data_IF_592395647893
#
_entry.id   IF_592395647893
#
_cell.length_a   1.000
_cell.length_b   1.000
_cell.length_c   1.000
_cell.angle_alpha   90.00
_cell.angle_beta   90.00
_cell.angle_gamma   90.00
#
_symmetry.space_group_name_H-M   'P 1'
#
loop_
_entity.id
_entity.type
_entity.pdbx_description
1 polymer ?
#
# COMPACT_ATOMS: atom_id res chain seq x y z
N UNK A 1 9.07 20.76 17.92
CA UNK A 1 7.99 20.00 17.69
C UNK A 1 8.19 18.40 18.72
N UNK A 2 7.57 17.61 19.29
CA UNK A 2 7.58 16.80 19.71
C UNK A 2 7.52 15.84 18.69
N UNK A 3 8.53 14.56 18.95
CA UNK A 3 8.57 13.79 17.35
C UNK A 3 6.64 12.81 17.70
N UNK A 4 6.95 12.49 16.54
CA UNK A 4 5.22 11.84 16.58
C UNK A 4 5.71 10.34 16.55
N UNK A 5 4.59 9.42 17.75
CA UNK A 5 4.98 8.21 18.05
C UNK A 5 4.21 7.49 16.78
N UNK A 6 4.49 6.92 16.05
CA UNK A 6 4.11 5.83 15.42
C UNK A 6 4.07 4.49 15.34
N UNK A 7 3.01 4.11 15.26
CA UNK A 7 2.54 2.44 15.91
C UNK A 7 3.03 1.59 14.66
N UNK A 8 3.54 0.63 14.02
CA UNK A 8 3.35 0.09 12.42
C UNK A 8 3.14 -1.63 13.01
N UNK A 9 2.24 -1.94 12.39
CA UNK A 9 1.55 -3.32 12.02
C UNK A 9 1.90 -3.94 10.63
N UNK A 10 2.68 -5.20 10.57
CA UNK A 10 3.47 -5.23 9.72
C UNK A 10 4.75 -5.47 9.04
N UNK A 11 5.36 -4.94 9.69
CA UNK A 11 6.85 -4.59 9.52
C UNK A 11 7.39 -5.82 9.10
N UNK A 12 7.47 -6.78 9.64
CA UNK A 12 8.30 -7.87 8.82
C UNK A 12 7.11 -8.25 7.32
N UNK A 13 6.90 -7.74 6.63
CA UNK A 13 6.18 -7.92 5.47
C UNK A 13 7.68 -6.53 4.20
N UNK A 14 7.44 -7.04 3.18
CA UNK A 14 7.93 -6.36 1.85
C UNK A 14 7.78 -4.75 2.53
N UNK A 15 6.75 -4.25 2.54
CA UNK A 15 5.84 -3.07 2.53
C UNK A 15 6.39 -2.69 3.53
N UNK A 16 6.04 -3.21 5.50
CA UNK A 16 6.03 -3.06 6.06
C UNK A 16 7.67 -2.80 6.83
N UNK A 17 8.73 -3.54 5.92
CA UNK A 17 10.09 -3.10 6.03
C UNK A 17 10.14 -1.94 5.79
N UNK A 18 10.23 -1.18 4.37
CA UNK A 18 10.95 -0.63 3.85
C UNK A 18 9.99 0.94 4.63
N UNK A 19 8.60 0.57 5.29
CA UNK A 19 8.31 1.70 5.87
C UNK A 19 8.69 2.19 7.01
N UNK A 20 9.16 0.77 7.97
CA UNK A 20 9.70 1.38 9.28
C UNK A 20 10.90 1.57 8.94
N UNK A 21 11.79 0.97 8.13
CA UNK A 21 13.47 2.31 7.89
C UNK A 21 13.58 3.44 7.21
N UNK A 22 12.14 3.37 6.58
CA UNK A 22 11.89 5.37 6.60
C UNK A 22 11.57 5.77 7.70
N UNK A 23 10.83 5.52 8.49
CA UNK A 23 10.10 6.04 9.59
C UNK A 23 11.30 6.23 10.61
N UNK A 24 12.80 5.56 11.34
CA UNK A 24 13.40 5.75 11.48
C UNK A 24 14.34 6.75 10.84
N UNK A 25 14.76 5.99 9.51
CA UNK A 25 15.24 7.85 8.88
C UNK A 25 15.20 8.77 9.09
N UNK A 26 13.59 9.00 9.16
CA UNK A 26 13.23 10.46 9.14
C UNK A 26 13.31 11.12 11.04
N UNK A 27 13.23 9.72 12.26
CA UNK A 27 13.63 10.36 13.46
C UNK A 27 12.79 10.44 14.35
N UNK A 28 11.17 9.37 13.28
CA UNK A 28 10.14 9.50 13.86
C UNK A 28 10.14 8.18 14.82
N UNK A 29 9.49 8.61 16.37
CA UNK A 29 9.56 7.50 17.14
C UNK A 29 8.44 6.29 16.93
N UNK A 30 9.50 5.20 16.12
CA UNK A 30 8.89 3.94 16.11
C UNK A 30 8.38 2.99 16.92
N UNK A 31 7.12 2.67 16.83
CA UNK A 31 6.81 1.66 17.58
C UNK A 31 6.47 -0.28 16.63
N UNK A 32 6.91 -0.72 16.69
CA UNK A 32 6.56 -2.36 16.20
C UNK A 32 5.37 -2.67 17.00
N UNK A 33 4.33 -3.05 16.36
CA UNK A 33 3.54 -4.20 16.62
C UNK A 33 3.12 -5.43 15.89
N UNK A 34 3.85 -6.17 16.76
CA UNK A 34 4.31 -7.75 16.33
C UNK A 34 3.46 -8.72 16.81
N UNK A 35 3.06 -9.72 16.27
CA UNK A 35 2.61 -11.25 17.23
C UNK A 35 3.58 -11.36 17.71
N UNK A 36 3.09 -11.65 19.19
CA UNK A 36 4.17 -12.39 20.15
C UNK A 36 5.48 -13.62 19.69
N UNK A 37 4.72 -14.29 18.64
CA UNK A 37 5.87 -15.32 17.95
C UNK A 37 6.44 -14.80 17.14
N UNK A 38 6.59 -12.99 16.60
CA UNK A 38 6.72 -13.03 15.85
C UNK A 38 8.18 -11.64 15.92
N UNK A 39 8.42 -11.64 17.35
CA UNK A 39 9.14 -10.62 17.93
C UNK A 39 10.53 -10.76 17.80
N UNK A 40 10.81 -12.17 18.02
CA UNK A 40 12.40 -12.25 17.41
C UNK A 40 12.95 -12.42 16.27
N UNK A 41 12.09 -11.96 15.38
CA UNK A 41 12.71 -12.12 14.03
C UNK A 41 13.44 -11.45 13.13
N UNK A 42 14.97 -11.80 12.72
CA UNK A 42 15.90 -11.15 12.11
C UNK A 42 15.36 -9.73 11.70
N UNK A 43 14.20 -9.84 11.08
CA UNK A 43 14.17 -8.56 10.59
C UNK A 43 13.89 -7.53 11.78
N UNK A 44 12.86 -7.97 13.10
CA UNK A 44 12.35 -6.71 14.17
C UNK A 44 14.32 -6.79 15.08
N UNK A 45 14.81 -7.76 15.01
CA UNK A 45 16.31 -7.40 15.43
C UNK A 45 16.91 -5.66 14.96
N UNK A 46 16.94 -6.85 13.49
CA UNK A 46 17.58 -5.51 12.59
C UNK A 46 16.63 -3.80 13.06
N UNK A 47 15.60 -3.86 13.07
CA UNK A 47 14.80 -2.56 13.07
C UNK A 47 15.51 -2.27 14.74
N UNK A 48 14.82 -3.10 15.92
CA UNK A 48 15.46 -2.25 17.41
C UNK A 48 16.79 -2.14 17.59
N UNK A 49 17.88 -2.89 16.51
CA UNK A 49 18.84 -2.10 16.73
C UNK A 49 19.47 -0.86 16.37
N UNK A 50 18.16 -0.24 15.60
CA UNK A 50 17.95 1.16 14.63
C UNK A 50 17.41 2.03 15.47
N UNK A 51 16.78 1.69 16.90
CA UNK A 51 16.24 1.99 17.55
C UNK A 51 14.67 1.98 17.69
N UNK A 52 13.70 0.94 16.68
CA UNK A 52 12.36 1.02 17.31
C UNK A 52 12.36 0.00 18.11
N UNK A 53 10.98 0.49 19.26
CA UNK A 53 10.42 -0.22 19.65
C UNK A 53 9.37 -1.64 19.73
N UNK A 54 9.64 -2.62 19.92
CA UNK A 54 9.03 -3.88 19.53
C UNK A 54 8.42 -4.30 20.75
N UNK A 55 6.77 -3.94 20.66
CA UNK A 55 5.36 -4.60 21.04
C UNK A 55 4.46 -5.74 20.94
N UNK A 56 4.66 -7.14 21.87
CA UNK A 56 4.40 -8.18 21.38
C UNK A 56 2.74 -7.82 21.71
N UNK A 57 1.70 -8.39 20.67
CA UNK A 57 0.18 -8.34 20.84
C UNK A 57 -0.16 -9.95 20.27
N UNK A 58 -1.23 -9.86 20.76
CA UNK A 58 -2.48 -10.66 20.06
C UNK A 58 -3.39 -9.99 19.73
N UNK A 59 -4.16 -10.15 18.24
CA UNK A 59 -5.47 -9.60 17.62
C UNK A 59 -6.43 -10.24 18.82
N UNK A 60 -6.64 -11.50 19.25
CA UNK A 60 -7.59 -11.97 20.09
C UNK A 60 -7.79 -11.44 21.59
N UNK A 61 -6.32 -10.51 22.11
CA UNK A 61 -6.45 -9.87 23.10
C UNK A 61 -6.51 -8.66 23.09
N UNK A 62 -7.91 -7.70 23.36
CA UNK A 62 -8.03 -6.64 23.00
C UNK A 62 -7.44 -5.15 24.13
N UNK A 63 -6.68 -6.22 25.22
CA UNK A 63 -6.68 -5.75 26.48
C UNK A 63 -4.73 -5.40 25.99
N UNK A 64 -4.31 -6.15 25.50
CA UNK A 64 -2.98 -6.11 24.57
C UNK A 64 -2.61 -5.23 23.65
N UNK A 65 -3.78 -4.94 22.76
CA UNK A 65 -3.73 -4.02 21.54
C UNK A 65 -3.49 -2.47 22.26
N UNK A 66 -5.10 -2.18 23.55
CA UNK A 66 -5.28 -1.23 23.85
C UNK A 66 -3.71 -0.50 24.44
N UNK A 67 -2.71 -1.44 25.29
CA UNK A 67 -1.83 -1.15 26.01
C UNK A 67 -0.70 -0.46 24.93
N UNK A 68 -0.46 -1.45 23.78
CA UNK A 68 0.44 -1.15 22.77
C UNK A 68 0.01 0.11 22.21
N UNK A 69 -0.98 0.45 22.11
CA UNK A 69 -1.04 1.70 21.27
C UNK A 69 -0.98 3.12 22.16
N UNK A 70 -1.38 2.36 23.88
CA UNK A 70 -1.44 3.92 24.69
C UNK A 70 0.03 4.75 23.95
N UNK A 71 -0.14 5.94 23.75
CA UNK A 71 0.41 7.29 23.66
C UNK A 71 1.10 7.20 22.15
N UNK A 72 0.27 6.17 21.43
CA UNK A 72 0.25 6.33 19.86
C UNK A 72 -0.33 7.53 19.39
N UNK A 73 0.51 8.46 18.36
CA UNK A 73 -0.22 9.27 17.53
C UNK A 73 -1.12 8.84 16.23
N UNK A 74 0.13 8.14 15.73
CA UNK A 74 -0.20 7.42 14.48
C UNK A 74 -0.58 5.95 14.43
N UNK A 75 -1.29 5.22 13.84
CA UNK A 75 -1.30 3.81 13.61
C UNK A 75 -1.75 3.80 11.95
N UNK A 76 -0.17 3.03 11.83
CA UNK A 76 0.06 2.87 10.37
C UNK A 76 -0.01 1.10 10.33
N UNK A 77 -0.93 0.63 9.02
CA UNK A 77 -0.89 -0.52 9.13
C UNK A 77 -0.34 -1.23 7.08
N UNK A 78 0.68 -2.25 7.75
CA UNK A 78 0.68 -2.82 6.17
C UNK A 78 0.83 -3.66 6.27
N UNK A 79 -0.41 -4.87 6.54
CA UNK A 79 -0.82 -6.21 6.97
C UNK A 79 -1.14 -6.83 5.02
N UNK A 80 -0.68 -7.83 4.57
CA UNK A 80 -1.50 -8.25 3.81
C UNK A 80 -2.26 -8.65 3.68
N UNK A 81 -2.98 -9.35 2.09
CA UNK A 81 -4.58 -9.56 2.02
C UNK A 81 -4.63 -10.62 3.55
N UNK A 82 -3.78 -11.83 3.91
CA UNK A 82 -4.12 -12.81 4.64
C UNK A 82 -4.41 -11.78 6.54
N UNK A 83 -3.92 -10.61 6.54
CA UNK A 83 -3.95 -9.85 7.85
C UNK A 83 -5.21 -8.75 7.42
N UNK A 84 -5.83 -8.37 6.52
CA UNK A 84 -6.94 -7.32 6.47
C UNK A 84 -7.64 -7.11 7.59
N UNK A 85 -8.54 -8.60 7.68
CA UNK A 85 -9.52 -8.55 9.20
C UNK A 85 -8.87 -8.24 10.26
N UNK A 86 -7.80 -8.08 10.71
CA UNK A 86 -7.38 -8.11 12.07
C UNK A 86 -7.09 -6.73 12.30
N UNK A 87 -7.22 -5.80 11.20
CA UNK A 87 -7.41 -4.22 10.77
C UNK A 87 -8.95 -3.41 11.80
N UNK A 88 -9.64 -4.36 11.89
CA UNK A 88 -11.47 -4.58 12.24
C UNK A 88 -11.05 -4.26 14.01
N UNK A 89 -10.42 -4.92 14.67
CA UNK A 89 -10.10 -4.56 15.98
C UNK A 89 -8.99 -4.02 16.31
N UNK A 90 -8.14 -3.88 15.42
CA UNK A 90 -6.82 -2.61 15.91
C UNK A 90 -8.00 -1.18 15.62
N UNK A 91 -8.73 -1.07 14.76
CA UNK A 91 -9.29 -0.06 14.72
C UNK A 91 -10.23 0.16 15.81
N UNK A 92 -10.71 -0.76 17.22
CA UNK A 92 -11.04 -0.70 18.13
C UNK A 92 -10.34 0.09 19.00
N UNK A 93 -9.12 -1.08 19.47
CA UNK A 93 -8.04 -0.36 20.23
C UNK A 93 -7.70 0.62 20.29
N UNK A 94 -7.54 1.41 18.89
CA UNK A 94 -6.63 2.69 18.77
C UNK A 94 -7.49 3.30 19.30
N UNK A 95 -8.94 3.39 18.73
CA UNK A 95 -10.26 4.45 19.27
C UNK A 95 -9.93 4.71 20.86
N UNK A 96 -10.04 3.57 21.63
CA UNK A 96 -10.30 3.61 22.64
C UNK A 96 -9.13 4.07 23.30
N UNK A 97 -7.58 3.56 22.71
CA UNK A 97 -6.18 4.09 23.17
C UNK A 97 -5.93 5.38 23.00
N UNK A 98 -6.89 6.40 22.07
CA UNK A 98 -6.92 7.85 22.03
C UNK A 98 -5.63 7.65 20.75
N UNK A 99 -5.35 7.02 19.58
CA UNK A 99 -4.82 7.23 18.97
C UNK A 99 -5.36 8.39 17.84
N UNK A 100 -4.69 9.44 17.22
CA UNK A 100 -4.83 10.94 16.54
C UNK A 100 -5.45 10.05 15.29
N UNK A 101 -4.71 9.57 14.35
CA UNK A 101 -4.77 9.23 13.49
C UNK A 101 -4.06 7.52 12.75
N UNK A 102 -5.07 7.30 11.71
CA UNK A 102 -5.01 5.87 11.59
C UNK A 102 -4.81 5.67 9.84
N UNK A 103 -3.73 5.27 9.58
CA UNK A 103 -3.60 4.61 7.87
C UNK A 103 -4.20 3.26 8.07
N UNK A 104 -4.73 3.19 7.35
CA UNK A 104 -5.33 1.48 6.71
C UNK A 104 -4.29 1.24 5.50
N UNK A 105 -4.11 -0.47 6.09
CA UNK A 105 -3.34 -1.28 4.73
C UNK A 105 -3.88 -1.07 2.85
N UNK A 106 -3.92 -0.18 2.63
CA UNK A 106 -4.49 0.48 1.32
C UNK A 106 -3.61 0.44 0.06
N UNK A 107 -2.30 1.00 0.40
CA UNK A 107 -1.17 1.20 -0.95
C UNK A 107 -1.53 1.05 -2.31
N UNK A 108 -2.54 0.98 -2.80
CA UNK A 108 -2.78 0.01 -4.26
C UNK A 108 -3.55 1.57 -4.70
N UNK A 109 -4.89 1.02 -5.99
CA UNK A 109 -5.66 1.81 -6.71
C UNK A 109 -6.58 2.21 -5.75
N UNK A 110 -7.48 3.23 -6.62
CA UNK A 110 -9.02 4.08 -6.01
C UNK A 110 -9.67 2.73 -6.61
N UNK A 111 -10.95 2.77 -5.73
CA UNK A 111 -11.84 1.54 -6.56
C UNK A 111 -13.47 2.11 -5.89
N UNK A 112 -13.51 3.27 -7.07
CA UNK A 112 -14.89 4.52 -6.33
C UNK A 112 -16.02 3.66 -6.60
N UNK A 113 -16.22 2.63 -7.04
CA UNK A 113 -17.10 1.64 -8.14
C UNK A 113 -18.64 1.55 -6.68
N UNK A 114 -19.64 1.18 -7.35
CA UNK A 114 -20.72 1.20 -6.18
C UNK A 114 -20.79 -0.27 -5.68
N UNK A 115 -21.25 -0.53 -4.54
CA UNK A 115 -20.87 -1.27 -4.05
C UNK A 115 -20.72 -3.34 -4.16
N UNK A 116 -22.12 -3.09 -5.27
CA UNK A 116 -22.69 -4.59 -6.19
C UNK A 116 -22.01 -5.03 -6.99
N UNK A 117 -20.72 -4.17 -7.77
CA UNK A 117 -19.77 -4.48 -8.38
C UNK A 117 -18.58 -4.75 -7.93
N UNK A 118 -18.06 -5.05 -6.72
CA UNK A 118 -16.60 -4.99 -6.84
C UNK A 118 -16.16 -6.64 -5.56
N UNK A 119 -15.27 -7.36 -5.96
CA UNK A 119 -15.09 -8.30 -5.09
C UNK A 119 -14.97 -8.36 -3.54
N UNK A 120 -15.14 -9.58 -2.59
CA UNK A 120 -15.01 -9.17 -1.12
C UNK A 120 -14.43 -8.66 -0.79
N UNK A 121 -12.53 -8.44 -1.22
CA UNK A 121 -11.77 -8.11 -0.99
C UNK A 121 -11.69 -6.94 -0.94
N UNK A 122 -12.06 -5.77 -2.02
CA UNK A 122 -12.13 -4.63 -2.09
C UNK A 122 -13.33 -4.13 -1.31
N UNK A 123 -14.49 -5.24 -1.26
CA UNK A 123 -15.58 -4.78 -0.14
C UNK A 123 -15.09 -4.90 1.43
N UNK A 124 -14.55 -5.95 1.99
CA UNK A 124 -13.50 -5.96 3.28
C UNK A 124 -12.76 -4.05 3.16
N UNK A 125 -11.77 -4.11 2.15
CA UNK A 125 -11.31 -2.58 2.35
C UNK A 125 -11.83 -1.42 2.78
N UNK A 126 -13.35 -1.45 1.82
CA UNK A 126 -14.60 -0.45 2.54
C UNK A 126 -14.76 -0.66 3.91
N UNK A 127 -15.31 -1.66 4.71
CA UNK A 127 -15.81 -2.21 5.75
C UNK A 127 -14.40 -1.80 6.86
N UNK A 128 -13.40 -1.91 5.92
CA UNK A 128 -12.58 -1.18 7.56
C UNK A 128 -12.44 0.05 7.42
N UNK A 129 -12.09 0.73 6.13
CA UNK A 129 -12.15 2.13 6.57
C UNK A 129 -13.61 2.80 7.06
N UNK A 130 -14.73 2.05 6.73
CA UNK A 130 -16.07 2.67 7.42
C UNK A 130 -16.22 2.48 8.81
N UNK A 131 -15.76 0.93 9.01
CA UNK A 131 -15.52 1.19 10.51
C UNK A 131 -14.53 1.84 11.06
N UNK A 132 -13.79 2.83 11.03
CA UNK A 132 -13.04 3.78 11.67
C UNK A 132 -13.52 4.57 11.51
N UNK A 133 -14.79 4.83 10.75
CA UNK A 133 -15.76 6.31 10.56
C UNK A 133 -16.42 6.56 11.30
N UNK A 134 -17.06 4.90 11.38
CA UNK A 134 -18.22 4.60 12.41
C UNK A 134 -17.78 4.53 14.00
N UNK A 135 -16.48 4.21 14.36
CA UNK A 135 -15.90 4.48 15.68
C UNK A 135 -15.28 6.17 15.85
N UNK A 136 -15.35 6.76 15.02
CA UNK A 136 -14.74 8.23 15.07
C UNK A 136 -13.34 8.53 15.29
N UNK A 137 -12.49 7.66 14.75
CA UNK A 137 -11.44 6.90 14.87
C UNK A 137 -10.66 7.64 13.44
N UNK A 138 -10.00 9.11 13.43
CA UNK A 138 -9.89 9.64 12.31
C UNK A 138 -9.01 9.13 11.75
N UNK A 139 -8.92 9.13 9.79
CA UNK A 139 -8.16 7.74 9.35
C UNK A 139 -7.80 9.03 8.17
N UNK A 140 -6.47 8.48 6.98
CA UNK A 140 -6.63 8.68 6.23
C UNK A 140 -5.77 7.45 4.72
N UNK A 141 -6.21 7.65 3.90
CA UNK A 141 -6.30 6.60 2.96
C UNK A 141 -5.13 6.83 2.50
N UNK A 142 -4.45 6.17 1.76
CA UNK A 142 -2.95 6.52 0.91
C UNK A 142 -2.82 5.18 -0.33
N UNK A 143 -3.17 6.08 -1.38
CA UNK A 143 -3.07 5.31 -3.09
C UNK A 143 -2.01 5.63 -3.39
N UNK A 144 -1.42 4.71 -4.20
CA UNK A 144 -0.04 5.03 -4.95
C UNK A 144 -0.05 4.44 -6.07
N UNK A 145 -0.88 3.85 -6.61
CA UNK A 145 -0.81 2.58 -7.75
C UNK A 145 -0.33 1.27 -7.78
N UNK A 146 -0.03 0.92 -8.62
CA UNK A 146 1.05 -0.58 -8.50
C UNK A 146 2.49 -0.21 -8.15
N UNK A 147 2.86 -1.26 -7.34
CA UNK A 147 4.01 -1.28 -6.49
C UNK A 147 4.67 -2.59 -7.69
N UNK A 148 5.67 -1.46 -8.91
CA UNK A 148 6.28 -2.46 -10.06
C UNK A 148 6.83 -3.91 -9.65
N UNK A 149 7.83 -3.82 -8.25
CA UNK A 149 8.16 -5.67 -8.16
C UNK A 149 7.07 -6.22 -7.90
N UNK A 150 6.49 -5.73 -7.34
CA UNK A 150 5.04 -6.84 -7.08
C UNK A 150 4.12 -6.98 -8.19
N UNK A 151 3.52 -6.15 -8.43
CA UNK A 151 2.33 -5.64 -9.53
C UNK A 151 3.29 -6.71 -11.26
N UNK A 152 4.61 -6.70 -11.41
CA UNK A 152 4.81 -6.60 -12.72
C UNK A 152 4.61 -8.46 -12.92
N UNK A 153 5.06 -9.35 -11.62
CA UNK A 153 4.95 -10.86 -12.05
C UNK A 153 3.69 -11.32 -11.80
N UNK A 154 2.37 -10.64 -10.82
CA UNK A 154 1.48 -10.52 -10.69
C UNK A 154 0.68 -10.34 -12.09
N UNK A 155 0.25 -9.43 -12.87
CA UNK A 155 -0.06 -8.91 -14.16
C UNK A 155 0.36 -9.43 -15.30
N UNK A 156 1.41 -10.61 -15.56
CA UNK A 156 1.87 -11.08 -16.47
C UNK A 156 3.09 -10.63 -17.03
N UNK A 157 4.40 -9.36 -16.06
CA UNK A 157 5.38 -8.79 -17.09
C UNK A 157 6.66 -9.94 -16.65
N UNK A 158 6.78 -11.41 -17.08
CA UNK A 158 7.87 -11.47 -17.24
C UNK A 158 9.09 -11.88 -18.12
N UNK A 159 10.15 -10.65 -17.27
CA UNK A 159 10.78 -10.12 -18.08
C UNK A 159 12.21 -11.09 -18.00
N UNK A 160 12.21 -11.74 -17.33
CA UNK A 160 13.16 -13.54 -16.96
C UNK A 160 12.71 -13.99 -18.35
N UNK A 161 12.06 -14.33 -18.77
CA UNK A 161 11.61 -15.17 -19.72
C UNK A 161 11.17 -14.34 -21.14
N UNK A 162 12.03 -12.96 -20.70
CA UNK A 162 11.39 -12.07 -21.82
C UNK A 162 10.41 -12.11 -22.55
N UNK A 163 8.55 -12.64 -21.80
CA UNK A 163 7.46 -12.18 -22.06
C UNK A 163 6.89 -11.37 -21.26
N UNK A 164 5.56 -10.90 -21.93
CA UNK A 164 4.51 -10.14 -21.61
C UNK A 164 3.32 -9.93 -21.99
N UNK A 165 2.49 -9.99 -21.19
CA UNK A 165 0.70 -10.63 -21.20
C UNK A 165 0.41 -9.01 -21.43
N UNK A 166 -0.60 -8.46 -22.21
CA UNK A 166 -1.16 -7.13 -22.30
C UNK A 166 -2.17 -7.40 -22.33
N UNK A 167 -3.08 -6.67 -21.45
CA UNK A 167 -4.53 -6.48 -21.77
C UNK A 167 -5.34 -5.63 -22.12
N UNK A 168 -6.11 -5.72 -23.27
CA UNK A 168 -6.92 -4.93 -23.94
C UNK A 168 -5.70 -4.10 -25.20
N UNK A 169 -5.90 -2.88 -24.92
CA UNK A 169 -4.29 -2.29 -26.18
C UNK A 169 -3.58 -1.35 -25.30
N UNK A 170 -3.37 -1.66 -24.23
CA UNK A 170 -2.01 -1.79 -23.73
C UNK A 170 -1.87 -0.39 -23.29
N UNK A 171 -2.46 0.63 -23.92
CA UNK A 171 -2.04 2.34 -24.02
C UNK A 171 -2.61 3.21 -22.71
N UNK A 172 -3.49 2.51 -22.20
CA UNK A 172 -4.46 3.05 -20.49
C UNK A 172 -3.10 3.05 -19.46
N UNK A 173 -2.70 4.72 -19.11
CA UNK A 173 -1.82 4.56 -18.56
C UNK A 173 -2.29 4.38 -17.09
N UNK A 174 -1.04 4.30 -16.18
CA UNK A 174 -1.70 3.72 -15.05
C UNK A 174 -0.26 4.53 -14.19
N UNK A 175 -0.45 4.28 -12.90
CA UNK A 175 0.15 5.06 -11.73
C UNK A 175 1.34 3.56 -10.94
N UNK A 176 2.84 3.87 -11.32
CA UNK A 176 3.48 3.25 -10.35
C UNK A 176 4.15 4.29 -9.50
N UNK A 177 4.45 3.37 -8.22
CA UNK A 177 4.83 4.35 -7.22
C UNK A 177 5.97 3.01 -6.42
N UNK A 178 7.59 3.17 -6.15
CA UNK A 178 7.97 2.39 -6.11
C UNK A 178 7.90 1.92 -4.77
N UNK A 179 7.53 0.66 -3.85
CA UNK A 179 7.99 0.98 -2.16
C UNK A 179 8.97 1.81 -1.54
N UNK A 180 10.13 2.02 -1.80
CA UNK A 180 10.41 2.55 -1.12
C UNK A 180 10.48 4.55 -1.12
N UNK A 181 9.98 4.90 -2.24
CA UNK A 181 9.66 5.96 -2.79
C UNK A 181 8.02 6.32 -1.81
N UNK A 182 7.55 5.57 -1.48
CA UNK A 182 6.12 5.59 -1.05
C UNK A 182 6.88 5.54 0.33
N UNK A 183 7.24 4.69 0.83
CA UNK A 183 7.92 4.56 2.39
C UNK A 183 8.25 6.04 2.58
N UNK A 184 9.17 6.81 1.89
CA UNK A 184 10.02 7.42 2.13
C UNK A 184 9.08 9.16 2.14
N UNK A 185 8.04 9.15 0.92
CA UNK A 185 6.97 10.04 1.04
C UNK A 185 6.14 10.18 2.59
N UNK A 186 5.46 9.03 3.08
CA UNK A 186 4.60 9.14 4.00
C UNK A 186 5.29 9.32 5.40
N UNK A 187 6.77 8.82 5.26
CA UNK A 187 7.51 9.12 6.72
C UNK A 187 7.88 10.71 6.66
N UNK A 188 7.93 11.25 5.54
CA UNK A 188 8.24 12.78 5.41
C UNK A 188 7.08 13.67 5.63
N UNK A 189 5.94 13.32 5.22
CA UNK A 189 4.45 13.58 5.37
C UNK A 189 4.20 13.60 7.14
N UNK A 190 4.63 12.80 7.42
CA UNK A 190 4.07 12.17 9.04
C UNK A 190 5.48 13.07 9.66
N UNK A 191 6.26 13.75 10.04
CA UNK A 191 7.38 14.82 10.11
C UNK A 191 7.12 15.60 10.01
N UNK A 192 6.27 16.45 8.59
CA UNK A 192 6.25 17.70 8.32
C UNK A 192 4.93 18.23 8.67
N UNK A 193 4.17 17.06 8.19
CA UNK A 193 2.57 17.52 8.11
C UNK A 193 1.69 17.75 9.79
N UNK A 194 0.73 18.74 9.12
CA UNK A 194 -0.25 18.07 10.96
C UNK A 194 -1.23 17.08 10.77
N UNK A 195 -1.26 16.43 12.23
CA UNK A 195 -2.38 15.13 11.95
C UNK A 195 -3.51 15.95 11.38
N UNK A 196 -4.24 16.98 11.64
CA UNK A 196 -5.39 17.73 11.39
C UNK A 196 -5.74 17.93 9.89
N UNK A 197 -4.59 18.36 9.34
CA UNK A 197 -4.71 17.99 7.88
C UNK A 197 -4.59 16.84 7.40
N UNK A 198 -4.33 15.86 8.00
CA UNK A 198 -4.67 14.63 6.91
C UNK A 198 -5.46 13.89 7.13
N UNK A 199 -6.04 14.20 8.79
CA UNK A 199 -7.46 13.75 8.72
C UNK A 199 -8.62 13.31 7.55
N UNK A 200 -9.20 12.32 7.70
CA UNK A 200 -10.46 11.73 6.80
C UNK A 200 -9.96 12.14 5.43
N UNK A 201 -8.43 12.04 5.13
CA UNK A 201 -8.02 12.39 3.45
C UNK A 201 -8.16 10.78 2.73
N UNK A 202 -8.35 11.39 1.60
CA UNK A 202 -7.93 10.02 0.73
C UNK A 202 -6.59 10.90 -0.21
N UNK A 203 -5.18 10.73 0.07
CA UNK A 203 -4.32 10.73 -0.35
C UNK A 203 -3.74 10.12 -1.79
N UNK A 204 -3.42 10.81 -2.62
CA UNK A 204 -2.84 10.11 -3.74
C UNK A 204 -1.39 10.42 -4.54
N UNK A 205 -0.69 9.43 -4.38
CA UNK A 205 0.77 9.89 -4.53
C UNK A 205 0.68 8.96 -6.01
N UNK A 206 1.78 9.82 -6.89
CA UNK A 206 2.31 8.87 -7.93
C UNK A 206 3.33 9.32 -8.36
N UNK A 207 4.37 8.02 -8.17
CA UNK A 207 5.90 8.07 -8.57
C UNK A 207 5.94 8.20 -10.17
N UNK A 208 5.60 7.73 -10.74
CA UNK A 208 5.32 7.51 -12.72
C UNK A 208 4.06 7.18 -13.10
N UNK A 209 4.15 7.16 -14.33
CA UNK A 209 3.17 7.26 -14.84
C UNK A 209 3.24 6.74 -16.70
N UNK A 210 3.16 5.36 -16.45
CA UNK A 210 3.48 4.30 -17.64
C UNK A 210 2.56 2.63 -18.02
N UNK A 211 2.01 3.30 -19.33
CA UNK A 211 1.33 1.86 -19.72
C UNK A 211 2.19 0.60 -20.24
N UNK A 212 1.67 -0.48 -20.07
CA UNK A 212 2.39 -1.43 -20.59
C UNK A 212 3.33 -1.55 -21.63
N UNK A 213 2.43 -1.23 -22.90
CA UNK A 213 3.51 -0.72 -23.95
C UNK A 213 4.77 0.22 -23.94
N UNK A 214 4.31 1.01 -23.02
CA UNK A 214 5.67 1.70 -22.75
C UNK A 214 6.66 1.44 -21.97
N UNK A 215 6.38 1.04 -20.91
CA UNK A 215 7.22 -0.14 -20.14
C UNK A 215 7.36 -1.02 -20.99
N UNK A 216 7.31 -2.01 -21.86
CA UNK A 216 7.79 -2.97 -22.72
C UNK A 216 9.24 -2.28 -23.58
N UNK A 217 8.82 -1.06 -24.01
CA UNK A 217 9.86 -0.12 -24.71
C UNK A 217 10.60 0.67 -23.85
N UNK A 218 10.35 0.71 -22.77
CA UNK A 218 11.56 1.27 -21.64
C UNK A 218 12.55 -0.43 -21.18
N UNK A 219 11.93 -0.99 -21.22
CA UNK A 219 12.67 -2.54 -20.83
C UNK A 219 13.62 -2.75 -21.96
N UNK A 220 13.12 -2.99 -23.30
CA UNK A 220 13.57 -3.19 -24.42
C UNK A 220 15.05 -2.12 -25.02
N UNK A 221 14.54 -1.15 -24.54
CA UNK A 221 15.93 0.30 -25.05
C UNK A 221 16.82 -0.24 -24.43
N UNK A 222 16.36 -0.10 -22.64
CA UNK A 222 17.11 -0.43 -21.34
C UNK A 222 18.44 -1.73 -21.71
N UNK A 223 17.37 -3.04 -22.45
CA UNK A 223 18.48 -4.10 -22.17
C UNK A 223 19.06 -4.58 -24.21
N UNK A 224 18.70 -3.93 -24.60
CA UNK A 224 18.99 -3.82 -26.54
C UNK A 224 17.86 -5.34 -26.52
N UNK A 225 17.30 -5.81 -25.96
CA UNK A 225 16.54 -7.13 -26.28
C UNK A 225 15.43 -6.70 -26.67
N UNK A 226 14.44 -7.69 -27.61
CA UNK A 226 13.05 -7.62 -27.56
C UNK A 226 12.36 -8.59 -26.82
N UNK A 227 11.02 -8.44 -25.93
CA UNK A 227 10.03 -9.06 -25.01
C UNK A 227 9.19 -9.92 -25.83
N UNK A 228 8.86 -11.18 -26.30
CA UNK A 228 7.67 -11.56 -26.79
C UNK A 228 6.19 -10.56 -26.08
N UNK A 229 5.38 -10.17 -27.03
CA UNK A 229 4.11 -9.39 -26.21
C UNK A 229 3.17 -9.72 -26.74
N UNK A 230 2.35 -10.41 -25.64
CA UNK A 230 0.80 -11.37 -26.09
C UNK A 230 0.25 -10.44 -25.91
N UNK A 231 -0.75 -10.24 -26.41
CA UNK A 231 -2.17 -9.26 -26.39
C UNK A 231 -3.31 -10.31 -26.31
N UNK A 232 -4.12 -9.99 -24.76
CA UNK A 232 -5.22 -10.11 -24.70
C UNK A 232 -6.70 -9.18 -24.47
N UNK A 233 -7.35 -9.72 -24.87
CA UNK A 233 -8.80 -8.86 -25.20
C UNK A 233 -9.53 -8.97 -23.90
N UNK A 234 -9.83 -7.78 -23.39
CA UNK A 234 -11.20 -7.33 -22.46
C UNK A 234 -12.09 -8.73 -21.92
N UNK A 235 -12.71 -9.25 -22.99
CA UNK A 235 -13.49 -9.41 -22.99
C UNK A 235 -13.18 -11.30 -21.77
N UNK A 236 -12.18 -11.52 -22.45
CA UNK A 236 -11.41 -13.01 -21.85
C UNK A 236 -11.31 -12.17 -20.29
N UNK A 237 -11.74 -11.59 -19.72
CA UNK A 237 -11.30 -10.47 -17.98
C UNK A 237 -13.16 -10.93 -17.86
N UNK A 238 -13.97 -10.34 -18.56
CA UNK A 238 -14.94 -10.39 -18.23
C UNK A 238 -15.86 -11.94 -18.16
N UNK A 239 -15.34 -13.12 -19.12
CA UNK A 239 -15.77 -14.09 -18.88
C UNK A 239 -14.89 -14.76 -17.34
N UNK A 240 -13.75 -14.48 -17.21
CA UNK A 240 -12.92 -14.86 -15.58
C UNK A 240 -13.87 -14.18 -14.83
N UNK A 241 -14.31 -12.99 -14.64
CA UNK A 241 -15.03 -12.58 -13.65
C UNK A 241 -16.48 -13.17 -13.67
N UNK A 242 -17.23 -13.60 -14.63
CA UNK A 242 -18.52 -14.15 -14.88
C UNK A 242 -18.25 -15.43 -14.28
N UNK A 243 -17.00 -16.11 -13.83
CA UNK A 243 -16.96 -17.69 -13.73
C UNK A 243 -16.70 -17.34 -12.26
N UNK A 244 -15.73 -16.78 -11.80
CA UNK A 244 -15.27 -15.85 -10.64
C UNK A 244 -15.31 -14.85 -10.05
N UNK A 245 -16.80 -14.31 -9.96
CA UNK A 245 -16.70 -12.71 -9.20
C UNK A 245 -15.43 -12.62 -8.18
N UNK A 246 -14.58 -13.36 -7.98
CA UNK A 246 -13.94 -13.19 -6.65
C UNK A 246 -12.24 -12.83 -7.33
N UNK A 247 -12.07 -13.18 -8.79
CA UNK A 247 -11.11 -13.28 -8.88
C UNK A 247 -10.14 -11.61 -9.15
N UNK A 248 -9.89 -11.41 -8.42
CA UNK A 248 -8.96 -10.31 -7.95
C UNK A 248 -7.92 -9.59 -8.55
N UNK A 249 -7.52 -10.42 -9.54
CA UNK A 249 -6.56 -10.34 -10.77
C UNK A 249 -7.11 -9.82 -11.63
N UNK A 250 -8.36 -10.43 -12.15
CA UNK A 250 -8.86 -10.41 -13.16
C UNK A 250 -9.84 -8.84 -13.01
N UNK A 251 -10.14 -8.59 -11.89
CA UNK A 251 -10.96 -6.97 -11.34
C UNK A 251 -9.56 -5.90 -11.82
N UNK A 252 -8.29 -5.99 -11.08
CA UNK A 252 -7.22 -5.34 -11.39
C UNK A 252 -6.99 -4.87 -12.67
N UNK A 253 -6.71 -5.96 -12.98
CA UNK A 253 -6.28 -5.99 -15.24
C UNK A 253 -7.48 -5.64 -15.59
N UNK A 254 -8.73 -5.57 -15.22
CA UNK A 254 -9.93 -4.87 -16.46
C UNK A 254 -10.09 -3.37 -15.74
N UNK A 255 -9.62 -2.84 -14.88
CA UNK A 255 -9.73 -1.75 -13.88
C UNK A 255 -8.66 -1.20 -14.61
N UNK A 256 -7.47 -1.43 -14.71
CA UNK A 256 -6.09 -1.29 -15.49
C UNK A 256 -6.08 -0.87 -17.09
N UNK A 257 -6.90 -1.74 -17.26
CA UNK A 257 -7.42 -1.64 -19.24
C UNK A 257 -8.56 -0.92 -19.76
N UNK A 258 -9.14 -0.67 -18.42
CA UNK A 258 -10.13 0.42 -18.73
C UNK A 258 -9.52 1.97 -18.62
N UNK A 259 -8.51 2.06 -18.19
CA UNK A 259 -8.43 3.97 -18.21
C UNK A 259 -8.06 4.07 -16.85
N UNK A 260 -8.87 3.42 -15.39
CA UNK A 260 -9.03 3.28 -14.30
C UNK A 260 -7.49 3.17 -13.71
N UNK A 261 -6.26 2.82 -13.87
CA UNK A 261 -5.74 2.66 -13.14
C UNK A 261 -4.09 3.74 -12.79
N UNK A 262 -4.47 4.99 -13.50
CA UNK A 262 -3.90 6.08 -13.15
C UNK A 262 -4.75 7.30 -11.90
N UNK A 263 -4.11 7.02 -10.90
CA UNK A 263 -4.87 7.61 -9.92
C UNK A 263 -4.51 9.50 -9.43
N UNK A 264 -3.20 9.53 -10.69
CA UNK A 264 -2.18 11.11 -10.30
C UNK A 264 -1.69 11.14 -9.23
N UNK A 265 -1.24 12.73 -8.78
CA UNK A 265 -0.26 12.60 -7.75
C UNK A 265 -0.77 13.91 -7.05
N UNK A 266 -2.21 14.38 -6.91
CA UNK A 266 -2.57 15.10 -6.56
C UNK A 266 -1.91 15.94 -4.83
N UNK A 267 -1.47 15.09 -4.35
CA UNK A 267 -0.97 14.96 -2.74
C UNK A 267 0.85 15.23 -2.96
N UNK A 268 1.21 14.63 -4.08
CA UNK A 268 2.67 14.91 -4.23
C UNK A 268 3.42 16.04 -3.18
N UNK A 269 2.54 17.08 -3.66
CA UNK A 269 3.13 18.34 -3.44
C UNK A 269 3.05 18.63 -1.32
N UNK A 270 2.67 17.27 -1.00
CA UNK A 270 2.64 17.45 0.95
C UNK A 270 4.09 17.27 1.14
N UNK A 271 5.18 16.93 0.21
CA UNK A 271 6.27 16.53 0.42
C UNK A 271 7.31 17.43 -1.25
N UNK A 272 7.48 18.56 -0.82
CA UNK A 272 7.57 19.28 -2.35
C UNK A 272 9.11 19.21 -2.87
N UNK A 273 9.97 18.55 -1.92
CA UNK A 273 11.06 17.78 -2.72
C UNK A 273 11.44 15.99 -2.75
N UNK A 274 9.94 15.70 -2.64
CA UNK A 274 9.95 14.34 -3.06
C UNK A 274 10.40 14.18 -4.29
N UNK A 275 11.51 13.04 -4.32
CA UNK A 275 11.55 12.75 -5.63
C UNK A 275 11.81 11.07 -5.77
N UNK A 276 10.37 10.21 -6.50
CA UNK A 276 9.79 9.20 -6.56
C UNK A 276 11.34 8.57 -7.62
N UNK A 277 11.08 7.12 -7.60
CA UNK A 277 12.13 6.33 -8.15
C UNK A 277 11.32 6.23 -9.86
N UNK A 278 11.93 6.42 -10.92
CA UNK A 278 10.70 5.80 -11.66
C UNK A 278 10.70 4.34 -11.93
N UNK A 279 9.74 4.24 -12.93
CA UNK A 279 9.15 2.87 -13.23
C UNK A 279 10.50 2.30 -13.90
N UNK A 280 11.45 2.97 -14.60
CA UNK A 280 12.36 2.78 -15.62
C UNK A 280 13.61 1.93 -14.49
N UNK A 281 13.82 2.69 -13.27
CA UNK A 281 14.99 2.29 -12.28
C UNK A 281 14.86 0.75 -12.05
N UNK A 282 13.61 0.60 -11.74
CA UNK A 282 13.55 -1.23 -11.67
C UNK A 282 13.09 -1.85 -12.39
N UNK A 283 12.80 -1.82 -13.63
CA UNK A 283 12.92 -2.32 -14.87
C UNK A 283 14.31 -3.54 -15.22
#
# INVERSE_FOLDING_TARGET
MASKTIALVGANGLVGKSFANSFLDQGLDLRILARVESTESAVLKELTSRGASVHGISYEDESSLIKALQGVDVLVSTVSVAGLTTQLVLIKAANIAGVKLFFPSEYGNVYDHPSNEISPYLQLKKTIINSAKELGLPYAVLSTGGFPNLSFPLVGFNFAEKRVDVWGDGNAKLTWTTIPSTANWIANVLKSVSIEQLQNKHLRIQGDSASANEIVKLWEKKHNSKLEVVYHPTTELDERLSADKNDILAIILREWASGRGEIGGKDNGLYPSWKPDTVESVL
#
